data_IF_290899428708
#
_entry.id   IF_290899428708
#
_cell.length_a   1.000
_cell.length_b   1.000
_cell.length_c   1.000
_cell.angle_alpha   90.00
_cell.angle_beta   90.00
_cell.angle_gamma   90.00
#
_symmetry.space_group_name_H-M   'P 1'
#
loop_
_entity.id
_entity.type
_entity.pdbx_description
1 polymer ?
#
# COMPACT_ATOMS: atom_id res chain seq x y z
N UNK A 1 -3.87 10.62 15.54
CA UNK A 1 -3.62 10.32 14.51
C UNK A 1 -3.24 11.02 12.98
N UNK A 2 -1.86 10.95 12.37
CA UNK A 2 -1.98 11.54 11.02
C UNK A 2 -2.40 10.62 10.20
N UNK A 3 -3.32 11.74 8.96
CA UNK A 3 -3.81 11.10 7.77
C UNK A 3 -2.56 10.54 6.98
N UNK A 4 -2.75 9.42 6.19
CA UNK A 4 -1.22 9.17 5.37
C UNK A 4 -1.10 9.97 4.49
N UNK A 5 -2.22 10.17 3.32
CA UNK A 5 -1.59 10.87 2.44
C UNK A 5 -1.33 12.25 2.21
N UNK A 6 -1.75 12.54 3.85
CA UNK A 6 -1.28 14.43 3.78
C UNK A 6 0.34 14.72 4.22
N UNK A 7 0.75 13.79 4.69
CA UNK A 7 1.68 13.38 5.58
C UNK A 7 2.83 12.97 5.11
N UNK A 8 2.90 12.38 3.98
CA UNK A 8 3.51 11.68 3.47
C UNK A 8 3.93 11.66 1.61
N UNK A 9 4.99 11.92 1.46
CA UNK A 9 4.91 12.12 0.04
C UNK A 9 4.96 10.86 -0.70
N UNK A 10 4.61 11.16 -2.46
CA UNK A 10 4.71 9.64 -2.60
C UNK A 10 6.12 8.92 -3.23
N UNK A 11 7.11 9.99 -3.45
CA UNK A 11 8.77 9.45 -3.54
C UNK A 11 9.08 8.98 -2.30
N UNK A 12 8.58 9.15 -1.60
CA UNK A 12 9.23 8.42 -0.23
C UNK A 12 7.95 7.20 0.40
N UNK A 13 7.18 7.40 -0.15
CA UNK A 13 6.04 6.03 0.32
C UNK A 13 6.68 5.01 -0.60
N UNK A 14 7.20 5.46 -2.27
CA UNK A 14 7.41 4.16 -2.91
C UNK A 14 9.06 3.87 -2.56
N UNK A 15 9.57 4.15 -2.10
CA UNK A 15 11.04 4.23 -1.76
C UNK A 15 11.05 2.98 -0.66
N UNK A 16 10.08 3.57 0.53
CA UNK A 16 9.89 2.34 1.73
C UNK A 16 9.27 1.45 0.92
N UNK A 17 8.23 1.35 0.12
CA UNK A 17 7.42 -0.01 -0.20
C UNK A 17 8.23 -0.61 -1.40
N UNK A 18 8.83 -0.36 -1.65
CA UNK A 18 10.37 -1.05 -2.77
C UNK A 18 11.29 -1.73 -1.53
N UNK A 19 12.00 -1.19 -0.97
CA UNK A 19 12.50 -1.94 0.12
C UNK A 19 12.14 -3.06 0.83
N UNK A 20 10.97 -2.62 1.76
CA UNK A 20 10.32 -3.28 2.97
C UNK A 20 9.64 -4.30 2.26
N UNK A 21 8.68 -4.41 0.71
CA UNK A 21 8.08 -5.15 0.60
C UNK A 21 8.35 -6.07 -0.35
N UNK A 22 8.92 -6.96 -0.09
CA UNK A 22 9.39 -8.27 -1.23
C UNK A 22 8.03 -8.51 -2.19
N UNK A 23 7.41 -8.99 -2.21
CA UNK A 23 6.14 -9.38 -3.18
C UNK A 23 5.98 -8.57 -4.00
N UNK A 24 6.27 -8.70 -5.55
CA UNK A 24 6.07 -7.74 -6.44
C UNK A 24 4.52 -7.08 -6.55
N UNK A 25 3.50 -8.34 -6.54
CA UNK A 25 2.19 -8.11 -6.49
C UNK A 25 1.77 -7.34 -5.42
N UNK A 26 2.39 -7.49 -4.04
CA UNK A 26 1.63 -6.71 -3.01
C UNK A 26 2.29 -5.23 -3.00
N UNK A 27 3.93 -5.26 -3.57
CA UNK A 27 4.00 -3.74 -3.45
C UNK A 27 3.21 -2.69 -4.71
N UNK A 28 2.59 -3.50 -6.38
CA UNK A 28 1.92 -2.64 -6.76
C UNK A 28 0.53 -2.25 -6.20
N UNK A 29 0.19 -3.80 -5.49
CA UNK A 29 -1.18 -3.40 -4.97
C UNK A 29 -0.74 -1.89 -3.86
N UNK A 30 -0.31 -2.06 -2.98
CA UNK A 30 0.25 -1.11 -1.66
C UNK A 30 0.26 0.43 -2.49
N UNK A 31 0.83 0.51 -3.95
CA UNK A 31 1.40 1.73 -4.11
C UNK A 31 0.11 2.10 -5.32
N UNK A 32 -0.90 1.27 -6.03
CA UNK A 32 -1.95 1.47 -6.14
C UNK A 32 -3.10 1.88 -5.55
N UNK A 33 -3.07 1.62 -4.12
CA UNK A 33 -3.44 2.40 -3.04
C UNK A 33 -3.42 3.82 -2.59
N UNK A 34 -1.54 3.66 -2.06
CA UNK A 34 -1.40 4.61 -1.65
C UNK A 34 -1.16 6.14 -2.73
N UNK A 35 -0.61 5.66 -3.87
CA UNK A 35 -0.14 7.03 -4.56
C UNK A 35 -1.42 6.69 -5.83
N UNK A 36 -2.08 6.35 -5.80
CA UNK A 36 -3.10 6.47 -7.20
C UNK A 36 -4.33 6.42 -6.93
N UNK A 37 -4.99 6.10 -5.23
CA UNK A 37 -6.59 6.77 -5.02
C UNK A 37 -7.00 5.07 -5.37
N UNK A 38 -6.59 4.19 -5.56
CA UNK A 38 -7.78 3.23 -5.78
C UNK A 38 -8.31 3.00 -4.77
N UNK A 39 -9.44 2.23 -4.69
CA UNK A 39 -10.25 1.59 -3.06
C UNK A 39 -9.81 0.52 -3.86
N UNK A 40 -10.55 -0.14 -2.43
CA UNK A 40 -10.25 -1.58 -1.66
C UNK A 40 -10.72 -2.76 -3.08
N UNK A 41 -11.59 -2.14 -3.34
CA UNK A 41 -13.04 -3.04 -4.15
C UNK A 41 -12.02 -3.08 -5.35
N UNK A 42 -11.96 -1.97 -5.97
CA UNK A 42 -10.77 -1.75 -7.30
C UNK A 42 -9.72 -2.56 -7.56
N UNK A 43 -8.81 -2.70 -6.22
CA UNK A 43 -7.92 -3.34 -5.98
C UNK A 43 -8.12 -4.95 -6.07
N UNK A 44 -9.14 -5.24 -5.84
CA UNK A 44 -9.76 -7.05 -5.13
C UNK A 44 -9.68 -7.64 -6.42
N UNK A 45 -10.90 -6.67 -7.50
CA UNK A 45 -10.70 -7.02 -8.51
C UNK A 45 -9.48 -6.77 -9.64
N UNK A 46 -8.50 -5.85 -9.47
CA UNK A 46 -7.39 -5.74 -10.48
C UNK A 46 -6.75 -6.92 -10.15
N UNK A 47 -6.36 -7.30 -8.80
CA UNK A 47 -5.82 -8.15 -8.32
C UNK A 47 -6.24 -10.11 -8.10
N UNK A 48 -7.23 -9.96 -8.64
CA UNK A 48 -7.65 -10.77 -7.75
C UNK A 48 -8.11 -11.52 -6.89
N UNK A 49 -8.37 -11.06 -5.83
CA UNK A 49 -8.22 -10.79 -4.28
C UNK A 49 -9.56 -10.77 -3.68
N UNK A 50 -9.92 -11.34 -2.50
CA UNK A 50 -10.95 -10.95 -1.65
C UNK A 50 -10.84 -9.60 -1.03
N UNK A 51 -11.74 -8.76 -0.66
CA UNK A 51 -11.62 -7.82 0.33
C UNK A 51 -10.68 -7.81 1.28
N UNK A 52 -11.19 -8.94 2.40
CA UNK A 52 -10.52 -9.17 3.12
C UNK A 52 -8.49 -9.48 2.74
N UNK A 53 -8.53 -10.03 1.51
CA UNK A 53 -6.60 -10.48 1.34
C UNK A 53 -6.04 -8.92 1.04
N UNK A 54 -6.73 -7.63 0.24
CA UNK A 54 -6.72 -6.86 0.44
C UNK A 54 -6.12 -5.88 1.60
N UNK A 55 -6.82 -6.21 2.31
CA UNK A 55 -6.64 -5.31 3.50
C UNK A 55 -5.61 -5.64 4.25
N UNK A 56 -5.46 -7.15 4.10
CA UNK A 56 -4.14 -8.14 4.79
C UNK A 56 -2.96 -7.35 4.47
N UNK A 57 -2.57 -7.12 2.88
CA UNK A 57 -1.62 -6.59 2.07
C UNK A 57 -1.65 -5.13 2.61
N UNK A 58 -2.33 -4.35 2.55
CA UNK A 58 -2.60 -2.58 3.09
C UNK A 58 -1.96 -2.85 4.23
N UNK A 59 -2.41 -3.88 5.09
CA UNK A 59 -1.60 -3.91 6.66
C UNK A 59 -0.48 -3.93 6.50
N UNK A 60 0.28 -5.06 5.81
CA UNK A 60 1.65 -4.87 5.42
C UNK A 60 2.41 -3.91 4.94
N UNK A 61 2.59 -3.17 4.25
CA UNK A 61 2.13 -1.51 3.77
C UNK A 61 2.48 -0.57 5.13
N UNK A 62 0.84 -0.40 5.69
CA UNK A 62 0.92 0.26 6.53
C UNK A 62 2.11 0.38 7.56
N UNK A 63 2.23 -0.98 8.02
CA UNK A 63 3.60 -1.15 8.87
C UNK A 63 4.55 -0.83 8.50
N UNK A 64 5.05 -0.99 7.17
CA UNK A 64 6.42 -0.63 7.12
C UNK A 64 6.70 0.64 7.12
N UNK A 65 5.61 1.58 6.48
CA UNK A 65 5.41 3.14 6.74
C UNK A 65 5.96 3.57 8.02
N UNK A 66 4.95 2.97 8.83
CA UNK A 66 5.23 2.98 10.38
C UNK A 66 6.45 2.92 11.28
N UNK A 67 7.22 1.95 10.14
CA UNK A 67 8.46 1.88 10.38
C UNK A 67 9.90 2.65 9.92
N UNK A 68 9.53 2.66 8.88
CA UNK A 68 10.66 3.26 8.23
C UNK A 68 10.26 4.12 7.29
N UNK A 69 9.30 4.90 7.52
CA UNK A 69 9.20 6.48 6.66
C UNK A 69 10.50 7.37 7.23
#
# INVERSE_FOLDING_TARGET
>A
MKAWREDYSNHRVRAVIEEYIHSTRDRALILDSLVDGLSYDELAERYSLTYEGVKDVMKKGRAALDRHY
#
